data_IF_486151178316
#
_entry.id   IF_486151178316
#
_cell.length_a   1.000
_cell.length_b   1.000
_cell.length_c   1.000
_cell.angle_alpha   90.00
_cell.angle_beta   90.00
_cell.angle_gamma   90.00
#
_symmetry.space_group_name_H-M   'P 1'
#
loop_
_entity.id
_entity.type
_entity.pdbx_description
1 polymer ?
#
# COMPACT_ATOMS: atom_id res chain seq x y z
N UNK A 1 -37.23 -27.08 -16.38
CA UNK A 1 -37.08 -26.31 -14.78
C UNK A 1 -35.68 -26.31 -14.92
N UNK A 2 -34.16 -26.90 -15.31
CA UNK A 2 -32.83 -26.33 -15.37
C UNK A 2 -32.21 -25.49 -16.01
N UNK A 3 -32.92 -25.20 -17.13
CA UNK A 3 -32.13 -23.80 -17.85
C UNK A 3 -33.16 -22.70 -17.11
N UNK A 4 -33.95 -21.95 -16.46
CA UNK A 4 -34.63 -21.69 -15.28
C UNK A 4 -34.13 -21.16 -14.58
N UNK A 5 -33.33 -22.24 -13.66
CA UNK A 5 -32.58 -22.65 -12.73
C UNK A 5 -31.50 -21.66 -12.96
N UNK A 6 -30.72 -22.32 -14.07
CA UNK A 6 -29.38 -21.53 -13.95
C UNK A 6 -29.67 -19.99 -14.46
N UNK A 7 -30.22 -19.50 -15.15
CA UNK A 7 -30.73 -17.75 -15.36
C UNK A 7 -31.18 -17.08 -13.84
N UNK A 8 -31.87 -17.78 -12.65
CA UNK A 8 -32.09 -17.49 -11.68
C UNK A 8 -30.42 -17.19 -10.98
N UNK A 9 -29.85 -18.52 -10.87
CA UNK A 9 -28.08 -18.53 -10.33
C UNK A 9 -27.78 -16.89 -11.08
N UNK A 10 -27.83 -17.18 -12.17
CA UNK A 10 -26.95 -15.91 -12.89
C UNK A 10 -27.58 -14.54 -12.29
N UNK A 11 -28.86 -14.08 -12.59
CA UNK A 11 -29.27 -13.07 -11.53
C UNK A 11 -28.39 -12.80 -10.31
N UNK A 12 -28.69 -14.22 -9.61
CA UNK A 12 -28.35 -13.99 -7.94
C UNK A 12 -26.88 -13.41 -7.79
N UNK A 13 -25.84 -13.58 -8.72
CA UNK A 13 -24.64 -13.51 -8.95
C UNK A 13 -24.58 -11.31 -8.58
N UNK A 14 -25.71 -10.69 -8.86
CA UNK A 14 -26.24 -9.48 -8.50
C UNK A 14 -27.03 -9.15 -7.64
N UNK A 15 -27.46 -9.92 -6.49
CA UNK A 15 -28.31 -9.61 -5.72
C UNK A 15 -27.94 -9.00 -4.85
N UNK A 16 -26.56 -8.71 -4.21
CA UNK A 16 -25.80 -7.93 -3.12
C UNK A 16 -26.37 -6.51 -3.75
N UNK A 17 -26.29 -5.68 -2.64
CA UNK A 17 -26.57 -4.16 -2.26
C UNK A 17 -24.93 -4.16 -2.32
N UNK A 18 -24.32 -2.94 -3.25
CA UNK A 18 -22.89 -2.77 -3.40
C UNK A 18 -22.67 -1.89 -2.56
N UNK A 19 -21.85 -2.31 -1.00
CA UNK A 19 -21.82 -1.29 -0.18
C UNK A 19 -21.41 -0.29 -0.09
N UNK A 20 -22.20 0.65 0.91
CA UNK A 20 -21.94 2.34 1.02
C UNK A 20 -21.19 2.27 1.88
N UNK A 21 -19.50 2.88 1.40
CA UNK A 21 -18.68 3.45 2.11
C UNK A 21 -18.93 5.00 1.88
N UNK A 22 -19.17 5.71 2.80
CA UNK A 22 -19.74 7.24 3.56
C UNK A 22 -17.99 7.50 3.27
N UNK A 23 -17.92 8.08 2.43
CA UNK A 23 -16.54 8.69 1.87
C UNK A 23 -17.34 9.88 2.67
N UNK A 24 -16.91 10.43 3.89
CA UNK A 24 -17.54 11.79 4.15
C UNK A 24 -17.24 13.10 3.02
N UNK A 25 -18.16 14.20 2.36
CA UNK A 25 -18.07 15.22 2.08
C UNK A 25 -16.98 16.64 2.68
N UNK A 26 -15.99 16.04 2.28
CA UNK A 26 -14.96 17.15 2.94
C UNK A 26 -15.39 18.33 2.16
N UNK A 27 -16.35 18.89 1.98
CA UNK A 27 -16.15 20.49 1.05
C UNK A 27 -15.92 21.54 2.14
N UNK A 28 -15.11 22.27 1.73
CA UNK A 28 -14.51 23.46 2.30
C UNK A 28 -13.33 23.38 2.91
N UNK A 29 -12.53 25.04 3.17
CA UNK A 29 -12.12 25.96 1.92
C UNK A 29 -10.89 26.09 1.02
N UNK A 30 -10.99 25.63 -0.20
CA UNK A 30 -9.81 26.30 -0.63
C UNK A 30 -9.04 27.73 -0.72
N UNK A 31 -10.08 28.57 -0.28
CA UNK A 31 -9.80 29.81 -0.03
C UNK A 31 -9.09 30.59 0.63
N UNK A 32 -8.36 30.11 1.75
CA UNK A 32 -8.03 30.87 3.12
C UNK A 32 -6.31 31.51 2.89
N UNK A 33 -5.62 30.17 2.03
CA UNK A 33 -4.15 30.53 2.64
C UNK A 33 -3.04 31.19 1.68
N UNK A 34 -3.87 31.73 0.57
CA UNK A 34 -3.39 32.77 -0.56
C UNK A 34 -3.04 34.21 -0.23
N UNK A 35 -3.32 34.68 0.79
CA UNK A 35 -3.03 36.24 1.67
C UNK A 35 -1.91 36.16 2.58
N UNK A 36 -1.45 35.41 2.75
CA UNK A 36 -0.50 35.51 4.05
C UNK A 36 1.07 34.89 3.28
N UNK A 37 1.17 35.40 1.70
CA UNK A 37 2.69 34.76 1.31
C UNK A 37 3.91 36.30 1.20
N UNK A 38 3.54 37.15 2.57
CA UNK A 38 4.55 37.95 2.86
C UNK A 38 5.22 37.15 3.52
N UNK A 39 6.82 36.95 3.43
CA UNK A 39 7.87 36.57 4.14
C UNK A 39 7.92 35.33 4.87
N UNK A 40 7.76 34.32 4.60
CA UNK A 40 8.03 33.50 5.03
C UNK A 40 9.83 32.71 4.59
N UNK A 41 10.74 32.36 5.24
CA UNK A 41 11.45 31.76 4.78
C UNK A 41 11.90 30.80 3.89
N UNK A 42 12.93 30.78 2.83
CA UNK A 42 12.56 29.64 1.73
C UNK A 42 12.30 28.07 2.04
N UNK A 43 12.70 27.79 2.87
CA UNK A 43 12.19 26.26 3.72
C UNK A 43 10.85 25.95 3.90
N UNK A 44 9.81 27.29 4.61
CA UNK A 44 8.86 26.98 4.66
C UNK A 44 7.83 27.43 3.53
N UNK A 45 8.49 27.96 2.69
CA UNK A 45 7.35 28.15 1.27
C UNK A 45 7.82 26.94 0.45
N UNK A 46 9.23 26.75 0.57
CA UNK A 46 9.27 25.21 -0.02
C UNK A 46 8.26 23.90 0.40
N UNK A 47 8.24 23.82 1.71
CA UNK A 47 7.14 23.15 2.49
C UNK A 47 5.63 23.43 2.35
N UNK A 48 5.54 24.15 2.31
CA UNK A 48 4.21 24.93 1.46
C UNK A 48 3.89 24.29 0.22
N UNK A 49 4.60 24.81 -0.72
CA UNK A 49 4.15 24.32 -1.90
C UNK A 49 4.56 22.87 -2.26
N UNK A 50 5.13 21.84 -1.09
CA UNK A 50 5.20 20.51 -1.54
C UNK A 50 4.05 19.92 -1.17
N UNK A 51 3.42 20.71 0.40
CA UNK A 51 2.23 20.19 1.20
C UNK A 51 0.84 20.63 -0.13
N UNK A 52 0.84 21.90 -0.57
CA UNK A 52 -0.05 22.23 -1.34
C UNK A 52 -0.33 21.28 -2.76
N UNK A 53 1.12 20.84 -3.46
CA UNK A 53 1.15 19.26 -4.42
C UNK A 53 1.01 17.63 -4.10
N UNK A 54 1.08 18.10 -2.80
CA UNK A 54 0.32 16.85 -2.52
C UNK A 54 -1.28 16.46 -1.84
N UNK A 55 -1.67 17.54 -1.49
CA UNK A 55 -3.25 17.60 -1.20
C UNK A 55 -3.60 17.75 -2.48
N UNK A 56 -3.46 18.64 -3.66
CA UNK A 56 -3.90 18.36 -4.77
C UNK A 56 -3.82 17.22 -5.77
N UNK A 57 -2.80 16.30 -5.37
CA UNK A 57 -2.30 14.74 -6.18
C UNK A 57 -3.50 13.86 -5.20
N UNK A 58 -3.53 13.80 -3.64
CA UNK A 58 -4.57 13.31 -3.22
C UNK A 58 -6.10 13.18 -3.61
N UNK A 59 -6.46 15.21 -4.04
CA UNK A 59 -8.19 14.87 -4.17
C UNK A 59 -7.98 14.45 -5.24
N UNK A 60 -7.25 14.87 -6.40
CA UNK A 60 -7.64 13.93 -7.93
C UNK A 60 -7.74 12.52 -8.09
N UNK A 61 -6.45 11.72 -6.60
CA UNK A 61 -6.95 10.14 -6.38
C UNK A 61 -8.18 10.24 -5.89
N UNK A 62 -8.86 11.09 -5.01
CA UNK A 62 -9.88 10.62 -4.57
C UNK A 62 -11.26 10.84 -5.61
N UNK A 63 -11.33 11.88 -5.95
CA UNK A 63 -12.03 11.97 -7.39
C UNK A 63 -11.69 10.41 -8.25
N UNK A 64 -10.41 10.36 -8.85
CA UNK A 64 -10.72 9.15 -9.40
C UNK A 64 -11.09 7.46 -8.57
N UNK A 65 -11.17 7.75 -7.73
CA UNK A 65 -11.58 6.59 -7.14
C UNK A 65 -12.83 6.89 -7.03
N UNK A 66 -13.77 7.68 -6.53
CA UNK A 66 -14.93 8.07 -6.69
C UNK A 66 -15.70 7.54 -7.94
N UNK A 67 -14.68 7.88 -8.82
CA UNK A 67 -15.37 7.86 -10.77
C UNK A 67 -15.36 6.30 -10.76
N UNK A 68 -14.68 4.98 -10.27
CA UNK A 68 -14.18 3.86 -10.10
C UNK A 68 -15.24 3.08 -9.34
N UNK A 69 -15.72 3.62 -8.40
CA UNK A 69 -16.66 3.32 -7.56
C UNK A 69 -18.07 3.56 -7.84
N UNK A 70 -18.46 4.72 -8.45
CA UNK A 70 -19.76 5.18 -9.34
C UNK A 70 -19.85 4.22 -10.43
N UNK A 71 -19.00 4.13 -11.25
CA UNK A 71 -19.00 3.05 -12.49
C UNK A 71 -19.08 1.38 -11.95
N UNK A 72 -18.19 1.04 -10.92
CA UNK A 72 -19.03 -0.21 -10.56
C UNK A 72 -20.27 -0.31 -10.33
N UNK A 73 -20.84 0.35 -9.46
CA UNK A 73 -21.94 0.70 -9.01
C UNK A 73 -23.14 0.66 -10.36
N UNK A 74 -22.69 1.40 -11.09
CA UNK A 74 -23.67 1.32 -12.73
C UNK A 74 -23.60 0.16 -13.31
N UNK A 75 -22.31 -0.36 -13.78
CA UNK A 75 -22.22 -1.61 -14.38
C UNK A 75 -23.03 -2.81 -13.63
N UNK A 76 -22.86 -2.75 -12.23
CA UNK A 76 -23.75 -3.39 -11.17
C UNK A 76 -25.23 -3.80 -11.55
N UNK A 77 -25.83 -2.68 -11.69
CA UNK A 77 -26.84 -2.15 -11.58
C UNK A 77 -27.72 -2.39 -12.74
N UNK A 78 -26.35 -2.22 -14.15
CA UNK A 78 -26.84 -2.92 -15.05
C UNK A 78 -26.94 -3.93 -15.42
N UNK A 79 -25.64 -4.87 -14.86
CA UNK A 79 -25.98 -6.07 -15.66
C UNK A 79 -26.99 -6.54 -14.27
N UNK A 80 -27.26 -6.19 -13.16
CA UNK A 80 -28.76 -6.75 -12.56
C UNK A 80 -30.06 -6.55 -12.92
N UNK A 81 -30.47 -5.90 -13.79
CA UNK A 81 -31.21 -5.53 -14.85
C UNK A 81 -31.47 -6.34 -15.98
N UNK A 82 -30.46 -5.90 -16.87
CA UNK A 82 -30.20 -6.90 -18.14
C UNK A 82 -30.46 -8.77 -17.95
N UNK A 83 -29.89 -9.02 -16.39
CA UNK A 83 -29.68 -10.44 -16.18
C UNK A 83 -31.45 -10.82 -15.59
N UNK A 84 -32.26 -9.98 -15.06
CA UNK A 84 -33.39 -9.77 -14.70
C UNK A 84 -34.44 -9.73 -15.50
N UNK A 85 -34.38 -9.09 -16.85
CA UNK A 85 -35.23 -9.11 -17.89
C UNK A 85 -35.29 -10.49 -18.76
N UNK A 86 -34.08 -10.84 -18.88
CA UNK A 86 -34.00 -12.13 -19.03
C UNK A 86 -34.79 -13.43 -18.83
N UNK A 87 -34.52 -13.24 -17.19
CA UNK A 87 -35.11 -14.24 -16.42
C UNK A 87 -36.72 -14.22 -16.57
N UNK A 88 -37.13 -12.41 -16.45
CA UNK A 88 -38.64 -12.08 -16.92
C UNK A 88 -39.16 -12.69 -18.16
N UNK A 89 -38.15 -12.29 -19.13
CA UNK A 89 -38.81 -13.62 -20.25
C UNK A 89 -38.38 -14.42 -20.61
N UNK A 90 -37.81 -15.37 -19.71
CA UNK A 90 -38.17 -16.82 -19.53
C UNK A 90 -39.05 -17.26 -18.50
N UNK A 91 -39.94 -16.32 -17.66
CA UNK A 91 -40.92 -16.81 -16.59
C UNK A 91 -42.42 -16.69 -17.42
N UNK A 92 -42.50 -15.65 -18.06
CA UNK A 92 -43.19 -15.25 -19.06
C UNK A 92 -43.42 -15.55 -20.50
N UNK A 93 -42.69 -16.87 -20.90
CA UNK A 93 -42.94 -17.86 -21.83
C UNK A 93 -43.75 -18.45 -22.00
N UNK A 94 -45.04 -17.97 -22.49
CA UNK A 94 -46.13 -19.48 -23.10
C UNK A 94 -45.58 -19.81 -24.40
N UNK A 95 -44.82 -20.82 -24.35
CA UNK A 95 -44.56 -21.76 -25.55
C UNK A 95 -46.29 -22.25 -26.41
N UNK A 96 -46.44 -21.41 -27.09
CA UNK A 96 -47.79 -22.27 -28.27
C UNK A 96 -47.19 -23.89 -28.94
N UNK A 97 -48.11 -24.56 -28.67
CA UNK A 97 -48.01 -25.94 -29.50
C UNK A 97 -47.07 -26.60 -29.10
N UNK A 98 -46.51 -26.75 -27.61
CA UNK A 98 -45.09 -27.20 -27.04
C UNK A 98 -45.39 -28.61 -26.82
N UNK A 99 -46.31 -29.55 -27.37
CA UNK A 99 -46.80 -31.19 -27.67
C UNK A 99 -46.02 -31.32 -29.34
N UNK A 100 -46.16 -30.07 -30.30
CA UNK A 100 -45.81 -30.72 -31.60
C UNK A 100 -43.96 -30.69 -31.46
N UNK A 101 -43.72 -31.14 -32.62
CA UNK A 101 -41.94 -31.45 -32.49
C UNK A 101 -41.82 -30.23 -33.40
N UNK A 102 -42.47 -29.29 -33.66
CA UNK A 102 -41.97 -28.13 -34.44
C UNK A 102 -41.78 -26.79 -33.07
N UNK A 103 -42.94 -27.19 -32.44
CA UNK A 103 -42.74 -26.01 -30.69
C UNK A 103 -41.81 -26.60 -29.89
N UNK A 104 -41.64 -27.59 -29.68
CA UNK A 104 -40.50 -28.05 -28.39
C UNK A 104 -38.83 -27.64 -29.64
N UNK A 105 -38.75 -27.77 -30.56
CA UNK A 105 -37.48 -27.09 -31.61
C UNK A 105 -37.45 -25.99 -31.36
N UNK A 106 -38.79 -25.16 -31.36
CA UNK A 106 -38.77 -22.99 -30.97
C UNK A 106 -38.17 -23.23 -29.77
N UNK A 107 -39.05 -24.00 -28.58
CA UNK A 107 -38.53 -23.79 -26.78
C UNK A 107 -37.19 -24.06 -26.92
N UNK A 108 -36.29 -24.78 -27.22
CA UNK A 108 -34.75 -25.37 -26.70
C UNK A 108 -34.32 -24.28 -27.81
N UNK A 109 -34.93 -23.49 -28.88
CA UNK A 109 -33.62 -22.57 -29.81
C UNK A 109 -34.23 -21.47 -28.84
N UNK A 110 -35.32 -21.13 -28.15
CA UNK A 110 -35.37 -19.30 -27.41
C UNK A 110 -34.36 -19.59 -26.05
N UNK A 111 -35.18 -20.77 -25.89
CA UNK A 111 -33.93 -21.13 -24.32
C UNK A 111 -31.97 -21.47 -24.61
N UNK A 112 -32.16 -21.43 -25.41
CA UNK A 112 -30.53 -21.89 -25.78
C UNK A 112 -30.06 -20.05 -26.11
N UNK A 113 -31.18 -19.27 -26.72
CA UNK A 113 -30.78 -17.95 -27.38
C UNK A 113 -30.96 -16.97 -25.23
N UNK A 114 -31.34 -16.97 -24.40
CA UNK A 114 -31.71 -16.49 -23.26
C UNK A 114 -30.51 -16.76 -22.42
N UNK A 115 -30.08 -18.20 -22.59
CA UNK A 115 -28.53 -18.51 -21.84
C UNK A 115 -27.65 -18.20 -22.18
N UNK A 116 -27.71 -18.15 -23.83
CA UNK A 116 -26.27 -17.24 -24.33
C UNK A 116 -26.10 -15.56 -24.13
N UNK A 117 -27.88 -15.24 -23.82
CA UNK A 117 -27.31 -13.76 -23.59
C UNK A 117 -27.16 -14.09 -21.84
N UNK A 118 -27.77 -14.22 -21.25
CA UNK A 118 -27.64 -13.85 -19.85
C UNK A 118 -25.82 -14.17 -19.65
N UNK A 119 -25.12 -15.74 -20.29
CA UNK A 119 -23.75 -15.72 -20.33
C UNK A 119 -22.72 -14.46 -20.91
N UNK A 120 -23.37 -13.51 -21.83
CA UNK A 120 -22.53 -11.89 -22.07
C UNK A 120 -23.23 -11.12 -21.43
N UNK A 121 -24.05 -11.14 -20.68
CA UNK A 121 -24.27 -9.86 -19.50
C UNK A 121 -22.84 -10.24 -18.56
N UNK A 122 -23.10 -11.51 -17.66
CA UNK A 122 -22.15 -12.05 -16.64
C UNK A 122 -20.60 -11.90 -17.19
N UNK A 123 -20.48 -12.32 -18.16
CA UNK A 123 -19.07 -12.54 -18.56
C UNK A 123 -18.50 -10.63 -18.73
N UNK A 124 -19.41 -9.95 -19.50
CA UNK A 124 -18.77 -8.80 -20.00
C UNK A 124 -19.15 -7.95 -18.08
N UNK A 125 -19.69 -8.15 -17.69
CA UNK A 125 -19.78 -7.99 -15.91
C UNK A 125 -18.12 -7.88 -15.46
N UNK A 126 -17.90 -9.19 -15.41
CA UNK A 126 -17.10 -9.28 -15.26
C UNK A 126 -15.64 -8.94 -15.41
N UNK A 127 -15.35 -8.99 -16.80
CA UNK A 127 -14.49 -8.46 -17.40
C UNK A 127 -14.46 -7.20 -16.92
N UNK A 128 -15.66 -5.85 -16.91
CA UNK A 128 -15.53 -4.60 -16.70
C UNK A 128 -15.09 -4.70 -15.05
N UNK A 129 -15.31 -5.40 -14.16
CA UNK A 129 -14.88 -5.69 -12.85
C UNK A 129 -13.64 -5.75 -12.50
N UNK A 130 -12.85 -6.65 -13.45
CA UNK A 130 -11.01 -7.01 -13.60
C UNK A 130 -10.70 -5.44 -13.98
N UNK A 131 -11.53 -4.49 -15.03
CA UNK A 131 -10.93 -3.76 -15.25
C UNK A 131 -10.69 -2.70 -14.34
N UNK A 132 -11.66 -2.11 -13.68
CA UNK A 132 -12.00 -1.32 -12.61
C UNK A 132 -11.15 -1.42 -11.22
N UNK A 133 -10.89 -2.72 -10.88
CA UNK A 133 -9.90 -3.42 -10.12
C UNK A 133 -8.93 -3.26 -10.53
N UNK A 134 -8.45 -3.23 -11.87
CA UNK A 134 -6.68 -2.83 -12.66
C UNK A 134 -6.73 -1.72 -12.00
N UNK A 135 -7.72 -0.93 -12.65
CA UNK A 135 -7.74 0.53 -12.54
C UNK A 135 -7.39 1.60 -10.99
N UNK A 136 -8.25 0.30 -10.05
CA UNK A 136 -7.81 0.85 -8.52
C UNK A 136 -6.78 0.38 -8.31
N UNK A 137 -5.77 -0.85 -8.54
CA UNK A 137 -4.97 -1.34 -8.06
C UNK A 137 -3.64 -0.46 -8.91
N UNK A 138 -4.10 0.20 -9.92
CA UNK A 138 -3.03 1.07 -10.57
C UNK A 138 -2.90 2.81 -9.95
N UNK A 139 -4.04 2.95 -9.47
CA UNK A 139 -4.07 4.29 -8.50
C UNK A 139 -3.20 3.85 -7.56
N UNK A 140 -2.32 4.87 -7.65
CA UNK A 140 -1.24 5.48 -6.68
C UNK A 140 -2.25 6.25 -5.91
N UNK A 141 -2.47 5.90 -5.27
CA UNK A 141 -3.41 6.87 -3.62
C UNK A 141 -1.50 6.97 -2.98
N UNK A 142 -1.08 7.88 -3.02
CA UNK A 142 -0.06 8.55 -2.52
C UNK A 142 -0.63 7.49 -0.63
N UNK A 143 -0.41 6.82 -0.89
CA UNK A 143 -0.53 5.51 0.07
C UNK A 143 -0.89 6.44 1.67
N UNK A 144 -2.20 5.99 2.10
CA UNK A 144 -1.93 6.84 3.56
C UNK A 144 -0.90 6.12 4.22
N UNK A 145 0.11 6.68 4.21
CA UNK A 145 1.51 6.58 5.26
C UNK A 145 0.29 6.67 6.04
N UNK A 146 -0.53 5.88 6.57
CA UNK A 146 -1.27 5.65 8.45
C UNK A 146 -0.39 7.08 8.98
N UNK A 147 -1.30 7.92 8.91
CA UNK A 147 -0.60 8.95 9.79
C UNK A 147 0.69 8.98 10.49
N UNK A 148 1.97 9.17 9.56
CA UNK A 148 2.81 8.23 9.54
C UNK A 148 3.70 8.23 11.37
N UNK A 149 2.97 7.73 12.12
CA UNK A 149 2.49 7.27 13.48
C UNK A 149 3.59 8.26 14.31
N UNK A 150 4.29 9.31 14.43
CA UNK A 150 5.33 10.43 14.39
C UNK A 150 6.35 9.36 14.45
N UNK A 151 6.89 8.79 13.79
CA UNK A 151 8.03 7.92 14.11
C UNK A 151 8.74 8.60 14.72
N UNK A 152 9.19 8.73 16.13
CA UNK A 152 10.05 9.44 17.22
C UNK A 152 11.35 9.53 16.43
N UNK A 153 11.29 10.44 15.62
CA UNK A 153 12.73 10.72 14.86
C UNK A 153 13.72 11.67 15.88
N UNK A 154 14.90 12.01 15.18
CA UNK A 154 16.16 12.69 15.77
C UNK A 154 16.71 11.26 16.72
N UNK A 155 17.82 12.23 17.04
CA UNK A 155 18.80 11.57 17.98
C UNK A 155 18.42 11.05 19.54
N UNK A 156 17.17 11.16 20.39
CA UNK A 156 17.14 10.48 21.28
C UNK A 156 16.19 9.78 20.92
N UNK A 157 15.49 9.69 20.25
CA UNK A 157 14.30 8.68 19.53
C UNK A 157 15.09 7.16 19.05
N UNK A 158 16.19 7.56 18.39
CA UNK A 158 17.09 6.63 17.58
C UNK A 158 18.00 6.14 18.52
N UNK A 159 18.84 6.34 19.98
CA UNK A 159 19.49 5.76 21.29
C UNK A 159 18.03 4.84 21.84
N UNK A 160 16.76 5.70 22.01
CA UNK A 160 15.70 4.41 22.76
C UNK A 160 15.64 4.01 22.44
N UNK A 161 15.69 3.70 21.01
CA UNK A 161 15.12 2.33 19.92
C UNK A 161 16.72 1.76 19.93
N UNK A 162 18.01 1.95 20.04
CA UNK A 162 19.24 1.12 19.86
C UNK A 162 19.18 0.21 21.54
N UNK A 163 18.80 1.21 22.16
CA UNK A 163 18.82 0.58 23.55
C UNK A 163 17.79 -0.51 23.79
N UNK A 164 16.66 -0.51 23.29
CA UNK A 164 16.02 -1.32 23.49
C UNK A 164 16.16 -2.43 22.42
N UNK A 165 16.82 -2.37 21.50
CA UNK A 165 17.09 -3.33 20.24
C UNK A 165 17.96 -4.01 21.25
N UNK A 166 19.21 -3.24 21.58
CA UNK A 166 20.17 -4.08 22.94
C UNK A 166 19.47 -4.87 23.96
N UNK A 167 18.33 -4.77 24.27
CA UNK A 167 17.83 -5.45 25.50
C UNK A 167 16.73 -6.64 24.66
N UNK A 168 16.59 -6.18 23.48
CA UNK A 168 15.73 -7.24 22.90
C UNK A 168 16.93 -8.67 22.19
N UNK A 169 18.05 -7.98 21.88
CA UNK A 169 19.59 -9.01 21.62
C UNK A 169 20.58 -9.44 22.70
N UNK A 170 19.54 -9.32 24.11
CA UNK A 170 20.01 -9.68 25.27
C UNK A 170 21.40 -9.27 25.65
N UNK A 171 21.72 -8.05 25.21
CA UNK A 171 23.26 -7.56 25.40
C UNK A 171 22.94 -6.44 26.64
N UNK A 172 23.44 -6.81 27.66
CA UNK A 172 22.94 -6.19 28.92
C UNK A 172 24.93 -5.69 29.41
N UNK A 173 25.77 -6.57 29.14
CA UNK A 173 27.19 -5.69 29.44
C UNK A 173 26.89 -4.74 29.24
N UNK A 174 27.57 -3.50 30.58
CA UNK A 174 27.33 -2.34 29.73
C UNK A 174 28.32 -1.86 29.26
N UNK A 175 29.84 -2.34 29.21
CA UNK A 175 30.90 -2.07 28.35
C UNK A 175 30.50 -2.19 26.53
N UNK A 176 29.87 -3.51 26.55
CA UNK A 176 29.70 -3.88 25.35
C UNK A 176 28.39 -2.89 24.69
N UNK A 177 27.05 -2.27 25.27
CA UNK A 177 26.24 -1.48 25.41
C UNK A 177 26.56 -0.06 25.01
N UNK A 178 27.84 0.23 25.83
CA UNK A 178 28.51 1.46 25.64
C UNK A 178 29.20 1.77 24.21
N UNK A 179 29.71 0.43 23.64
CA UNK A 179 30.06 0.66 22.34
C UNK A 179 29.43 0.35 21.38
N UNK A 180 28.31 -0.20 21.09
CA UNK A 180 27.10 -0.33 20.20
C UNK A 180 26.08 0.85 20.30
N UNK A 181 25.70 1.61 21.51
CA UNK A 181 25.67 2.66 21.35
C UNK A 181 26.21 4.19 20.73
N UNK A 182 27.72 4.21 20.82
CA UNK A 182 28.49 4.72 20.58
C UNK A 182 28.41 4.56 18.82
N UNK A 183 28.91 3.75 17.89
CA UNK A 183 29.12 3.14 17.18
C UNK A 183 27.58 3.72 16.81
N UNK A 184 26.20 2.97 16.74
CA UNK A 184 25.26 3.24 16.01
C UNK A 184 24.65 4.49 15.77
N UNK A 185 25.37 5.20 16.76
CA UNK A 185 24.86 6.90 16.95
C UNK A 185 25.51 7.78 16.04
N UNK A 186 26.42 7.37 15.89
CA UNK A 186 27.59 7.77 14.71
C UNK A 186 27.05 7.34 13.20
N UNK A 187 26.70 6.05 13.21
CA UNK A 187 26.06 5.57 11.62
C UNK A 187 24.53 6.35 11.58
N UNK A 188 23.84 6.34 12.76
CA UNK A 188 22.19 6.96 12.69
C UNK A 188 22.71 8.64 11.97
N UNK A 189 23.81 9.42 12.67
CA UNK A 189 24.11 10.77 12.33
C UNK A 189 24.45 10.73 11.05
N UNK A 190 25.18 10.16 10.23
CA UNK A 190 25.75 9.78 8.83
C UNK A 190 24.81 9.67 8.07
N UNK A 191 24.04 8.35 7.84
CA UNK A 191 23.28 8.14 7.06
C UNK A 191 22.08 9.17 6.82
N UNK A 192 21.50 9.70 7.65
CA UNK A 192 20.00 9.94 7.86
C UNK A 192 20.12 11.48 8.39
N UNK A 193 21.63 11.37 9.38
CA UNK A 193 21.05 12.59 10.34
C UNK A 193 19.79 12.15 11.65
N UNK A 194 19.45 11.29 11.81
CA UNK A 194 18.76 10.60 13.00
C UNK A 194 17.12 10.24 12.41
N UNK A 195 17.42 10.78 11.15
CA UNK A 195 15.35 11.20 10.52
C UNK A 195 15.09 9.62 10.04
N UNK A 196 13.81 8.92 10.66
CA UNK A 196 13.70 7.92 10.59
C UNK A 196 13.05 7.32 9.32
N UNK A 197 12.45 8.47 9.00
CA UNK A 197 11.12 8.74 7.43
C UNK A 197 12.17 9.26 6.15
N UNK A 198 13.56 9.26 6.41
CA UNK A 198 14.61 9.27 5.23
C UNK A 198 14.36 8.16 4.11
N UNK A 199 14.32 8.93 2.69
CA UNK A 199 14.42 8.10 1.88
C UNK A 199 15.34 8.82 0.41
N UNK A 200 16.42 8.13 0.32
CA UNK A 200 17.30 8.30 -0.84
C UNK A 200 16.61 7.60 -1.94
N UNK A 201 16.38 8.71 -3.25
CA UNK A 201 15.30 8.48 -4.36
C UNK A 201 16.54 8.98 -5.32
N UNK A 202 17.39 8.90 -5.22
CA UNK A 202 18.96 9.51 -6.58
C UNK A 202 20.13 8.64 -6.32
N UNK A 203 20.06 7.49 -5.69
CA UNK A 203 21.19 6.47 -6.01
C UNK A 203 20.69 5.12 -7.09
N UNK A 204 22.03 4.01 -7.17
CA UNK A 204 21.60 3.23 -8.14
C UNK A 204 20.49 1.92 -7.40
N UNK A 205 20.08 2.35 -6.30
CA UNK A 205 19.39 1.28 -5.75
C UNK A 205 18.06 2.01 -5.70
N UNK A 206 17.81 3.20 -5.56
CA UNK A 206 16.45 3.70 -5.67
C UNK A 206 16.42 3.66 -7.34
N UNK A 207 17.05 3.72 -8.19
CA UNK A 207 17.09 3.41 -9.60
C UNK A 207 16.41 2.07 -9.64
N UNK A 208 16.64 0.69 -9.37
CA UNK A 208 16.53 -0.28 -9.14
C UNK A 208 15.24 -0.30 -8.31
N UNK A 209 14.47 0.16 -7.99
CA UNK A 209 13.27 -0.01 -7.06
C UNK A 209 13.39 -0.03 -6.03
N UNK A 210 14.66 -0.59 -4.79
CA UNK A 210 14.95 -0.56 -3.59
C UNK A 210 15.60 0.63 -3.23
N UNK A 211 14.66 1.85 -3.28
CA UNK A 211 15.53 3.01 -2.36
C UNK A 211 15.98 2.54 -0.77
N UNK A 212 17.13 3.03 -0.28
CA UNK A 212 17.37 3.20 0.93
C UNK A 212 16.58 4.05 1.94
N UNK A 213 15.99 3.43 2.80
CA UNK A 213 15.13 3.65 4.22
C UNK A 213 15.61 3.95 5.39
N UNK A 214 14.82 5.44 6.28
CA UNK A 214 15.09 5.18 7.35
C UNK A 214 16.42 5.71 8.09
N UNK A 215 16.64 5.68 9.54
CA UNK A 215 17.48 5.97 10.44
C UNK A 215 19.11 5.45 9.83
N UNK A 216 18.89 4.31 9.46
CA UNK A 216 20.51 3.61 9.20
C UNK A 216 20.26 3.09 7.33
N UNK A 217 19.20 3.66 6.52
CA UNK A 217 19.11 4.04 5.72
C UNK A 217 19.62 2.29 4.63
N UNK A 218 18.53 1.07 5.33
CA UNK A 218 18.46 0.57 4.53
C UNK A 218 18.08 0.04 3.42
N UNK A 219 18.51 -0.66 2.31
CA UNK A 219 17.59 -1.04 1.59
C UNK A 219 16.59 -2.42 1.92
N UNK A 220 15.36 -2.26 1.34
CA UNK A 220 14.84 -3.49 1.84
C UNK A 220 14.97 -4.61 1.83
N UNK A 221 15.27 -5.26 0.77
CA UNK A 221 16.10 -6.68 0.70
C UNK A 221 16.81 -7.01 2.20
N UNK A 222 17.80 -6.21 2.02
CA UNK A 222 18.41 -6.11 3.32
C UNK A 222 17.75 -6.23 4.71
N UNK A 223 16.80 -5.02 5.04
CA UNK A 223 16.41 -4.76 5.99
C UNK A 223 15.49 -6.06 6.07
N UNK A 224 14.64 -7.15 5.14
CA UNK A 224 13.83 -8.12 5.39
C UNK A 224 15.12 -9.14 5.89
N UNK A 225 16.37 -9.61 5.09
CA UNK A 225 17.35 -10.39 4.81
C UNK A 225 17.87 -10.73 6.94
N UNK A 226 17.85 -9.34 7.31
CA UNK A 226 18.59 -9.28 8.63
C UNK A 226 17.67 -9.03 9.59
N UNK A 227 16.23 -8.83 9.29
CA UNK A 227 14.68 -8.50 10.23
C UNK A 227 14.98 -9.75 11.33
N UNK A 228 14.64 -8.90 12.86
CA UNK A 228 14.80 -9.71 14.09
C UNK A 228 13.28 -10.26 14.35
N UNK A 229 13.08 -11.59 14.24
CA UNK A 229 11.61 -12.15 14.63
C UNK A 229 11.33 -11.47 15.72
N UNK A 230 10.11 -11.47 16.04
CA UNK A 230 9.33 -10.66 16.70
C UNK A 230 9.30 -8.73 16.77
N UNK A 231 9.92 -8.34 15.91
CA UNK A 231 9.81 -6.42 15.89
C UNK A 231 8.98 -6.29 14.42
N UNK A 232 8.64 -5.11 14.60
CA UNK A 232 7.75 -4.81 13.22
C UNK A 232 8.34 -4.99 12.27
N UNK A 233 7.93 -5.34 10.98
CA UNK A 233 7.69 -5.42 9.45
C UNK A 233 8.57 -4.47 9.19
N UNK A 234 7.69 -2.92 9.43
CA UNK A 234 7.95 -1.43 8.67
C UNK A 234 9.53 -1.90 8.97
N UNK A 235 9.99 -0.91 7.79
CA UNK A 235 11.59 -0.48 7.78
C UNK A 235 11.68 0.93 8.01
N UNK A 236 10.51 1.79 8.68
CA UNK A 236 10.74 3.03 9.45
C UNK A 236 10.96 3.11 11.20
N UNK A 237 10.66 1.87 11.39
CA UNK A 237 10.61 1.16 12.59
C UNK A 237 11.91 1.12 13.35
N UNK A 238 12.01 2.30 14.06
CA UNK A 238 13.76 2.61 14.94
C UNK A 238 14.30 1.32 15.46
N UNK A 239 13.28 0.75 16.42
CA UNK A 239 13.84 -0.74 17.06
C UNK A 239 13.71 -1.66 15.86
N UNK A 240 12.77 -1.97 15.00
CA UNK A 240 13.48 -3.00 13.90
C UNK A 240 14.99 -2.44 13.20
N UNK A 241 14.95 -1.32 12.95
CA UNK A 241 15.93 -1.12 12.16
C UNK A 241 17.22 -1.25 12.76
N UNK A 242 17.24 -1.04 14.37
CA UNK A 242 18.81 -1.08 15.22
C UNK A 242 18.90 -2.78 15.17
N UNK A 243 17.47 -3.58 15.78
CA UNK A 243 17.80 -4.82 15.84
C UNK A 243 18.70 -5.38 14.62
N UNK A 244 17.97 -4.78 13.35
CA UNK A 244 18.69 -5.52 12.41
C UNK A 244 19.71 -5.25 11.85
N UNK A 245 20.27 -3.76 12.71
CA UNK A 245 21.36 -3.14 12.14
C UNK A 245 22.46 -4.53 12.66
N UNK A 246 22.02 -4.71 14.26
CA UNK A 246 23.01 -5.69 14.99
C UNK A 246 23.17 -6.91 14.52
N UNK A 247 22.24 -7.06 13.56
CA UNK A 247 22.27 -8.48 12.99
C UNK A 247 23.02 -8.46 11.79
N UNK A 248 22.79 -7.45 11.15
CA UNK A 248 23.88 -7.17 9.94
C UNK A 248 25.50 -6.87 10.48
N UNK A 249 25.30 -6.04 11.19
CA UNK A 249 27.05 -6.02 11.32
C UNK A 249 27.54 -7.20 11.98
N UNK A 250 26.63 -8.27 12.70
CA UNK A 250 27.49 -9.34 13.27
C UNK A 250 27.51 -10.30 11.89
N UNK A 251 26.29 -10.81 11.34
CA UNK A 251 26.57 -11.34 10.38
C UNK A 251 27.56 -11.07 8.69
N UNK A 252 26.78 -10.44 8.66
CA UNK A 252 28.04 -9.47 7.40
C UNK A 252 29.46 -8.98 7.44
N UNK A 253 29.57 -8.69 8.70
CA UNK A 253 30.75 -8.08 9.19
C UNK A 253 31.67 -8.36 10.11
N UNK A 254 30.94 -9.77 10.68
CA UNK A 254 32.02 -10.66 11.74
C UNK A 254 32.25 -9.51 13.10
N UNK A 255 31.28 -8.34 13.12
CA UNK A 255 31.68 -7.75 14.35
C UNK A 255 31.02 -8.66 15.78
N UNK A 256 31.61 -8.63 16.62
CA UNK A 256 32.01 -9.29 17.99
C UNK A 256 30.44 -8.45 18.70
N UNK A 257 29.72 -9.22 19.50
CA UNK A 257 28.46 -8.94 19.94
C UNK A 257 28.75 -7.95 21.18
N UNK A 258 30.02 -8.05 21.74
CA UNK A 258 30.43 -7.13 22.89
C UNK A 258 30.77 -5.71 22.02
N UNK A 259 30.51 -5.83 20.69
CA UNK A 259 31.36 -4.72 19.77
C UNK A 259 32.70 -4.02 19.82
N UNK A 260 33.67 -4.59 20.38
CA UNK A 260 34.88 -4.30 20.68
C UNK A 260 35.52 -4.06 19.44
N UNK A 261 34.93 -4.74 17.94
CA UNK A 261 35.95 -4.19 16.85
C UNK A 261 34.68 -3.46 15.61
N UNK A 262 33.86 -2.78 16.45
CA UNK A 262 32.71 -2.25 15.66
C UNK A 262 33.08 -1.00 14.34
N UNK A 263 33.93 -0.68 15.47
CA UNK A 263 34.46 0.83 14.15
C UNK A 263 35.73 0.41 13.26
N UNK A 264 36.39 -0.99 13.67
CA UNK A 264 37.32 -1.70 12.56
C UNK A 264 36.40 -2.26 11.55
N UNK A 265 35.32 -2.72 11.84
CA UNK A 265 34.64 -3.76 10.70
C UNK A 265 33.80 -3.30 10.10
N UNK A 266 33.31 -1.63 10.56
CA UNK A 266 31.98 -0.65 9.74
C UNK A 266 32.67 1.21 10.05
N UNK A 267 33.16 1.33 8.67
CA UNK A 267 33.92 2.23 8.49
C UNK A 267 32.41 3.38 8.99
N UNK A 268 31.66 3.60 8.85
CA UNK A 268 30.51 4.07 9.41
C UNK A 268 30.32 4.59 10.80
N UNK A 269 30.80 3.11 11.32
CA UNK A 269 30.90 3.30 12.97
C UNK A 269 32.30 4.00 13.68
N UNK A 270 32.90 4.25 12.34
CA UNK A 270 34.21 5.17 13.16
C UNK A 270 34.20 6.45 12.84
N UNK A 271 34.60 6.88 14.58
CA UNK A 271 34.55 8.28 14.27
C UNK A 271 36.11 8.98 13.43
N UNK A 272 37.14 8.03 13.47
CA UNK A 272 38.65 8.52 12.91
C UNK A 272 38.25 9.27 11.20
N UNK A 273 37.44 8.10 11.23
CA UNK A 273 37.64 7.71 9.49
C UNK A 273 36.08 8.40 8.54
N UNK A 274 36.48 9.79 7.87
CA UNK A 274 35.30 10.33 6.87
C UNK A 274 34.08 9.10 6.81
N UNK A 275 33.30 9.87 6.73
CA UNK A 275 31.93 8.89 6.55
C UNK A 275 32.19 8.62 4.79
N UNK A 276 31.87 7.12 4.60
CA UNK A 276 32.06 6.49 3.23
C UNK A 276 30.48 7.23 2.62
N UNK A 277 30.91 7.97 1.45
CA UNK A 277 29.33 7.93 0.68
C UNK A 277 29.07 6.60 -0.58
N UNK A 278 28.06 6.56 -0.74
CA UNK A 278 27.25 5.39 -1.47
C UNK A 278 27.66 5.23 -2.85
#
# INVERSE_FOLDING_TARGET
MQAVAALVRAHNLFAGAPISPHIGDVAEPTHAMARHAAALPKTASARSGASIKLLNHSSHADRTVGDIIAAARADHAHARAATRAVLEAAESDVTPAADTPMGRREAMARTATRLRTQHRHVTKARRRAKLLARRLRRLHYPQRRSMHGNHASGRQAVLAAIRKALDIKGIHDPAARARWERGMDLVARRESNYNANAINNWDSNAARGTPSKGAFQFIAPTFAAYHQPGTSRDIHNLVAQACAFINYAMGRYGVAVDASNLADRIQQADPRRSPKGY
#
